data_IF_436999520211
#
_entry.id   IF_436999520211
#
_cell.length_a   1.000
_cell.length_b   1.000
_cell.length_c   1.000
_cell.angle_alpha   90.00
_cell.angle_beta   90.00
_cell.angle_gamma   90.00
#
_symmetry.space_group_name_H-M   'P 1'
#
loop_
_entity.id
_entity.type
_entity.pdbx_description
1 polymer ?
#
# COMPACT_ATOMS: atom_id res chain seq x y z
N UNK A 1 18.96 -59.38 -60.39
CA UNK A 1 18.12 -57.98 -61.38
C UNK A 1 17.41 -57.67 -59.82
N UNK A 2 17.73 -56.37 -59.16
CA UNK A 2 18.33 -55.32 -59.57
C UNK A 2 17.41 -54.31 -58.70
N UNK A 3 17.72 -53.30 -57.90
CA UNK A 3 17.04 -51.96 -57.84
C UNK A 3 15.86 -52.20 -56.70
N UNK A 4 15.92 -51.43 -55.88
CA UNK A 4 16.67 -49.97 -54.87
C UNK A 4 15.71 -48.98 -54.31
N UNK A 5 16.63 -48.56 -53.72
CA UNK A 5 16.14 -47.17 -52.61
C UNK A 5 14.96 -46.45 -52.62
N UNK A 6 14.59 -46.19 -51.23
CA UNK A 6 14.49 -44.90 -50.34
C UNK A 6 13.58 -44.90 -49.33
N UNK A 7 14.48 -44.36 -48.42
CA UNK A 7 14.16 -43.83 -47.07
C UNK A 7 12.94 -42.60 -47.21
N UNK A 8 12.03 -42.23 -46.76
CA UNK A 8 11.59 -40.81 -46.29
C UNK A 8 11.94 -40.66 -44.71
N UNK A 9 13.00 -39.79 -44.18
CA UNK A 9 12.64 -38.81 -42.75
C UNK A 9 11.80 -37.92 -43.00
N UNK A 10 10.99 -38.57 -41.93
CA UNK A 10 9.92 -37.49 -41.36
C UNK A 10 9.27 -37.87 -39.90
N UNK A 11 8.67 -37.34 -38.97
CA UNK A 11 9.02 -35.99 -38.67
C UNK A 11 8.54 -35.86 -37.06
N UNK A 12 9.46 -35.69 -36.39
CA UNK A 12 9.75 -35.47 -34.60
C UNK A 12 8.50 -34.48 -34.36
N UNK A 13 7.13 -34.78 -34.37
CA UNK A 13 6.75 -34.23 -33.20
C UNK A 13 6.54 -34.19 -32.01
N UNK A 14 7.40 -33.26 -31.43
CA UNK A 14 7.33 -32.89 -30.43
C UNK A 14 6.28 -32.76 -30.08
N UNK A 15 5.67 -33.72 -28.85
CA UNK A 15 4.22 -32.93 -28.33
C UNK A 15 4.97 -32.07 -27.40
N UNK A 16 4.91 -30.61 -27.85
CA UNK A 16 4.85 -29.68 -26.60
C UNK A 16 3.91 -29.75 -25.71
N UNK A 17 4.15 -30.70 -24.49
CA UNK A 17 2.43 -30.22 -23.87
C UNK A 17 2.24 -29.02 -23.77
N UNK A 18 1.56 -28.68 -23.98
CA UNK A 18 0.45 -26.88 -23.98
C UNK A 18 0.31 -27.23 -22.61
N UNK A 19 1.28 -26.50 -21.16
CA UNK A 19 0.59 -26.37 -20.35
C UNK A 19 0.12 -25.68 -19.95
N UNK A 20 -1.20 -26.12 -20.29
CA UNK A 20 -2.80 -25.21 -19.93
C UNK A 20 -1.95 -24.23 -18.64
N UNK A 21 -1.86 -22.82 -19.01
CA UNK A 21 -1.30 -21.72 -17.56
C UNK A 21 -2.54 -21.71 -17.01
N UNK A 22 -2.16 -22.70 -15.67
CA UNK A 22 -2.79 -22.40 -14.44
C UNK A 22 -3.41 -20.81 -13.59
N UNK A 23 -3.88 -20.04 -13.76
CA UNK A 23 -4.12 -18.83 -13.07
C UNK A 23 -4.24 -19.76 -11.65
N UNK A 24 -3.23 -19.36 -10.71
CA UNK A 24 -3.96 -19.78 -9.12
C UNK A 24 -4.77 -18.65 -8.48
N UNK A 25 -6.06 -19.17 -7.47
CA UNK A 25 -7.30 -18.47 -7.32
C UNK A 25 -7.31 -19.11 -5.80
N UNK A 26 -7.89 -17.69 -5.08
CA UNK A 26 -7.49 -17.70 -3.64
C UNK A 26 -9.26 -18.16 -3.27
N UNK A 27 -8.95 -19.50 -2.58
CA UNK A 27 -10.13 -20.46 -1.88
C UNK A 27 -10.45 -19.87 -0.69
N UNK A 28 -12.08 -19.39 -0.39
CA UNK A 28 -11.94 -19.50 1.11
C UNK A 28 -12.38 -20.92 1.68
N UNK A 29 -12.12 -21.48 2.14
CA UNK A 29 -12.54 -22.80 2.82
C UNK A 29 -13.31 -22.40 3.92
N UNK A 30 -12.75 -21.58 4.76
CA UNK A 30 -13.65 -21.56 6.33
C UNK A 30 -13.65 -20.27 6.26
N UNK A 31 -14.52 -19.46 6.89
CA UNK A 31 -14.26 -18.11 7.42
C UNK A 31 -15.20 -17.25 8.38
N UNK A 32 -15.00 -17.30 9.57
CA UNK A 32 -15.53 -16.76 10.81
C UNK A 32 -15.15 -15.27 11.44
N UNK A 33 -15.58 -14.61 12.40
CA UNK A 33 -15.24 -13.20 12.59
C UNK A 33 -13.65 -13.39 13.36
N UNK A 34 -13.70 -14.40 13.49
CA UNK A 34 -12.04 -14.95 14.64
C UNK A 34 -11.33 -15.30 13.73
N UNK A 35 -11.51 -16.32 12.87
CA UNK A 35 -10.61 -17.39 12.12
C UNK A 35 -11.25 -17.42 10.40
N UNK A 36 -9.81 -17.59 10.05
CA UNK A 36 -10.15 -17.67 8.14
C UNK A 36 -8.92 -18.84 8.13
N UNK A 37 -9.53 -19.65 6.85
CA UNK A 37 -8.77 -20.42 6.57
C UNK A 37 -8.66 -20.45 4.88
N UNK A 38 -8.08 -20.28 4.26
CA UNK A 38 -7.25 -19.89 2.96
C UNK A 38 -6.84 -21.10 2.00
N UNK A 39 -6.74 -21.11 0.79
CA UNK A 39 -6.12 -22.46 -0.16
C UNK A 39 -5.85 -21.03 -1.24
N UNK A 40 -4.49 -21.62 -1.80
CA UNK A 40 -4.00 -21.32 -3.01
C UNK A 40 -3.27 -21.95 -3.87
N UNK A 41 -4.28 -22.35 -4.69
CA UNK A 41 -3.89 -23.85 -5.70
C UNK A 41 -3.33 -23.82 -7.02
N UNK A 42 -2.34 -24.02 -7.29
CA UNK A 42 -1.73 -24.02 -8.56
C UNK A 42 -0.58 -23.22 -8.22
N UNK A 43 0.24 -23.14 -7.26
CA UNK A 43 1.86 -22.66 -7.24
C UNK A 43 2.94 -23.02 -7.83
N UNK A 44 3.50 -22.51 -8.52
CA UNK A 44 5.40 -23.01 -8.97
C UNK A 44 5.41 -23.55 -7.95
N UNK A 45 6.08 -24.77 -7.79
CA UNK A 45 6.86 -24.96 -6.98
C UNK A 45 8.14 -24.25 -6.86
N UNK A 46 8.04 -23.84 -5.05
CA UNK A 46 8.65 -23.07 -3.53
C UNK A 46 8.01 -21.78 -3.70
N UNK A 47 6.99 -21.64 -4.49
CA UNK A 47 6.18 -20.48 -4.56
C UNK A 47 5.65 -19.95 -3.34
N UNK A 48 4.65 -21.35 -2.78
CA UNK A 48 4.00 -22.03 -1.36
C UNK A 48 4.79 -21.14 -0.51
N UNK A 49 5.81 -21.64 -0.27
CA UNK A 49 6.86 -21.22 0.85
C UNK A 49 6.92 -19.75 1.09
N UNK A 50 7.43 -19.10 0.10
CA UNK A 50 8.34 -18.51 -0.40
C UNK A 50 6.61 -16.99 0.32
N UNK A 51 5.45 -17.26 -0.67
CA UNK A 51 4.08 -16.50 -0.23
C UNK A 51 3.89 -16.62 1.48
N UNK A 52 3.75 -17.96 1.77
CA UNK A 52 3.35 -18.48 3.33
C UNK A 52 4.31 -17.53 3.98
N UNK A 53 5.62 -17.85 4.12
CA UNK A 53 6.06 -17.26 4.87
C UNK A 53 6.36 -15.73 4.80
N UNK A 54 6.46 -14.95 3.94
CA UNK A 54 6.52 -13.62 3.31
C UNK A 54 4.97 -13.19 4.12
N UNK A 55 3.78 -13.52 3.75
CA UNK A 55 2.67 -13.22 3.73
C UNK A 55 2.61 -13.51 5.82
N UNK A 56 2.68 -14.17 6.67
CA UNK A 56 3.00 -14.34 7.91
C UNK A 56 3.75 -13.72 8.31
N UNK A 57 4.98 -13.19 8.07
CA UNK A 57 5.67 -12.49 8.82
C UNK A 57 4.93 -10.31 8.35
N UNK A 58 4.36 -10.37 7.32
CA UNK A 58 3.32 -9.30 7.13
C UNK A 58 2.30 -9.58 8.09
N UNK A 59 1.52 -10.05 8.42
CA UNK A 59 0.29 -10.78 9.50
C UNK A 59 0.97 -9.89 10.72
N UNK A 60 1.60 -10.55 11.33
CA UNK A 60 2.51 -10.88 12.59
C UNK A 60 2.88 -9.38 13.26
N UNK A 61 3.50 -8.79 12.06
CA UNK A 61 4.34 -7.90 12.28
C UNK A 61 4.28 -6.06 11.82
N UNK A 62 3.50 -5.97 10.64
CA UNK A 62 3.27 -4.80 9.71
C UNK A 62 1.86 -4.28 9.75
N UNK A 63 0.79 -5.45 10.27
CA UNK A 63 -0.98 -4.81 9.94
C UNK A 63 -0.94 -4.17 10.88
N UNK A 64 -1.18 -2.52 10.51
CA UNK A 64 -1.94 -1.25 10.77
C UNK A 64 -3.08 -1.90 11.99
N UNK A 65 -3.43 -1.35 13.41
CA UNK A 65 -4.07 -1.29 13.98
C UNK A 65 -4.48 -0.03 15.10
N UNK A 66 -5.24 -0.48 16.01
CA UNK A 66 -5.95 0.86 16.51
C UNK A 66 -5.60 0.54 17.88
N UNK A 67 -5.02 1.16 18.80
CA UNK A 67 -4.54 0.75 20.68
C UNK A 67 -4.68 2.52 21.99
N UNK A 68 -4.82 2.13 22.66
CA UNK A 68 -4.60 2.47 23.77
C UNK A 68 -2.79 2.81 24.19
N UNK A 69 -2.56 4.22 24.13
CA UNK A 69 -1.17 4.83 23.92
C UNK A 69 -0.87 5.47 25.59
N UNK A 70 -2.28 6.19 25.87
CA UNK A 70 -2.09 6.74 27.44
C UNK A 70 -3.21 6.62 28.08
N UNK A 71 -3.41 7.11 29.26
CA UNK A 71 -4.72 7.06 30.18
C UNK A 71 -4.65 8.33 31.10
N UNK A 72 -5.48 8.84 31.47
CA UNK A 72 -5.30 9.93 32.45
C UNK A 72 -6.49 9.54 33.26
N UNK A 73 -6.24 9.52 34.34
CA UNK A 73 -6.89 9.23 35.68
C UNK A 73 -7.49 10.32 36.63
N UNK A 74 -8.48 10.99 36.39
CA UNK A 74 -9.28 11.82 37.82
C UNK A 74 -8.48 11.47 38.99
N UNK A 75 -7.54 12.59 39.43
CA UNK A 75 -7.26 12.66 40.72
C UNK A 75 -5.67 11.53 41.18
N UNK A 76 -5.39 11.26 39.72
CA UNK A 76 -4.10 10.13 40.15
C UNK A 76 -2.98 10.93 39.36
N UNK A 77 -1.38 11.08 39.71
CA UNK A 77 -0.54 11.53 38.89
C UNK A 77 0.32 10.37 38.59
N UNK A 78 0.58 9.32 38.75
CA UNK A 78 1.66 8.39 39.07
C UNK A 78 0.39 6.98 39.08
N UNK A 79 1.27 5.64 38.02
CA UNK A 79 0.36 4.65 37.98
C UNK A 79 0.93 3.83 39.54
N UNK A 80 1.15 3.89 40.68
CA UNK A 80 1.86 3.45 41.93
C UNK A 80 0.68 3.53 43.13
N UNK A 81 -0.26 4.57 42.51
CA UNK A 81 -1.75 4.79 43.03
C UNK A 81 -2.95 4.05 43.52
N UNK A 82 -4.03 4.35 44.12
CA UNK A 82 -5.06 3.57 44.06
C UNK A 82 -5.94 4.61 43.96
N UNK A 83 -7.10 4.26 43.56
CA UNK A 83 -8.42 5.06 43.08
C UNK A 83 -9.51 4.45 44.56
N UNK A 84 -9.77 5.83 45.12
CA UNK A 84 -10.72 4.96 46.24
C UNK A 84 -12.32 4.50 45.88
N UNK A 85 -12.30 3.40 46.30
CA UNK A 85 -13.04 2.59 45.97
C UNK A 85 -12.73 1.73 44.97
N UNK A 86 -12.12 1.77 44.57
CA UNK A 86 -11.75 0.63 42.86
C UNK A 86 -10.69 -0.43 43.68
N UNK A 87 -11.03 -1.93 43.18
CA UNK A 87 -10.78 -3.00 43.83
C UNK A 87 -9.49 -2.93 43.30
N UNK A 88 -9.43 -2.71 42.02
CA UNK A 88 -8.16 -2.99 41.77
C UNK A 88 -7.01 -1.63 41.72
N UNK A 89 -5.24 -1.98 41.48
CA UNK A 89 -4.92 -1.30 41.54
C UNK A 89 -4.69 -0.56 40.55
N UNK A 90 -3.98 1.08 40.21
CA UNK A 90 -3.96 1.53 39.02
C UNK A 90 -3.39 0.71 38.04
N UNK A 91 -1.98 0.73 38.16
CA UNK A 91 -1.30 -0.62 37.37
C UNK A 91 -2.01 -1.93 36.79
N UNK A 92 -2.66 -2.54 37.28
CA UNK A 92 -3.26 -3.75 37.09
C UNK A 92 -4.48 -3.06 35.62
N UNK A 93 -5.26 -2.00 36.34
CA UNK A 93 -6.33 -1.21 35.48
C UNK A 93 -5.56 -0.72 33.94
N UNK A 94 -4.57 -0.11 33.89
CA UNK A 94 -3.85 0.09 33.25
C UNK A 94 -3.30 -1.47 32.47
N UNK A 95 -3.28 -2.19 32.90
CA UNK A 95 -2.63 -3.83 32.02
C UNK A 95 -3.91 -4.04 31.63
N UNK A 96 -5.37 -4.02 32.39
CA UNK A 96 -6.33 -4.73 31.68
C UNK A 96 -6.82 -2.98 30.81
N UNK A 97 -6.50 -2.27 30.91
CA UNK A 97 -6.45 -1.29 29.11
C UNK A 97 -6.24 -1.61 27.95
N UNK A 98 -4.69 -2.09 27.94
CA UNK A 98 -4.13 -2.66 26.88
C UNK A 98 -5.25 -3.83 26.34
N UNK A 99 -6.20 -4.69 27.07
CA UNK A 99 -6.94 -5.62 26.65
C UNK A 99 -8.42 -5.54 25.42
N UNK A 100 -8.44 -3.96 25.29
CA UNK A 100 -9.41 -3.23 25.09
C UNK A 100 -8.79 -3.31 23.65
N UNK A 101 -10.18 -3.65 22.66
CA UNK A 101 -10.01 -3.79 21.25
C UNK A 101 -10.91 -2.61 20.89
N UNK A 102 -10.31 -1.80 19.63
CA UNK A 102 -10.58 -0.50 18.86
C UNK A 102 -10.62 -0.81 17.99
N UNK A 103 -11.81 -0.92 16.84
CA UNK A 103 -11.73 -0.62 15.13
C UNK A 103 -11.96 0.82 14.92
N UNK A 104 -10.84 1.55 14.68
CA UNK A 104 -11.19 2.98 14.13
C UNK A 104 -11.82 2.86 12.30
N UNK A 105 -12.47 3.93 12.24
CA UNK A 105 -13.00 4.14 10.73
C UNK A 105 -12.00 4.91 9.78
N UNK A 106 -11.54 4.82 8.63
CA UNK A 106 -10.43 5.02 8.25
C UNK A 106 -9.72 6.41 8.44
N UNK A 107 -10.65 7.26 8.44
CA UNK A 107 -10.24 8.66 9.08
C UNK A 107 -10.93 8.85 10.45
N UNK A 108 -10.07 9.75 11.38
CA UNK A 108 -10.19 10.04 12.57
C UNK A 108 -8.97 11.04 12.73
N UNK A 109 -9.76 12.20 13.22
CA UNK A 109 -8.57 13.47 14.13
C UNK A 109 -9.04 13.24 15.33
N UNK A 110 -10.08 12.45 16.13
CA UNK A 110 -10.00 12.29 17.16
C UNK A 110 -9.07 10.90 17.91
N UNK A 111 -8.36 11.63 19.14
CA UNK A 111 -7.32 10.78 19.91
C UNK A 111 -8.13 10.43 20.79
N UNK A 112 -9.22 10.29 21.08
CA UNK A 112 -9.58 10.28 22.96
C UNK A 112 -10.70 9.73 23.26
N UNK A 113 -10.64 8.62 24.02
CA UNK A 113 -12.20 8.07 24.59
C UNK A 113 -12.22 8.38 25.95
N UNK A 114 -13.68 8.44 26.50
CA UNK A 114 -13.55 8.87 27.67
C UNK A 114 -14.50 7.26 28.51
N UNK A 115 -13.98 7.26 29.95
CA UNK A 115 -14.86 6.06 30.62
C UNK A 115 -15.62 6.74 31.91
N UNK A 116 -16.67 6.78 32.10
CA UNK A 116 -17.40 7.15 33.20
C UNK A 116 -18.24 6.32 33.64
N UNK A 117 -17.78 5.71 35.10
CA UNK A 117 -18.60 4.70 36.02
C UNK A 117 -18.58 5.25 37.27
N UNK A 118 -20.04 5.36 37.92
CA UNK A 118 -20.31 5.38 38.84
C UNK A 118 -21.14 4.33 39.83
N UNK A 119 -20.57 4.00 41.05
CA UNK A 119 -21.72 3.05 41.63
C UNK A 119 -20.78 1.91 41.88
N UNK A 120 -21.39 0.91 43.12
CA UNK A 120 -21.24 -0.24 43.03
C UNK A 120 -21.05 -1.19 41.66
N UNK A 121 -20.09 -2.17 41.36
CA UNK A 121 -20.47 -2.68 40.20
C UNK A 121 -19.08 -3.29 39.75
N UNK A 122 -18.86 -3.79 38.52
CA UNK A 122 -18.27 -4.03 37.30
C UNK A 122 -18.11 -3.27 36.05
N UNK A 123 -17.04 -2.63 35.63
CA UNK A 123 -16.40 -1.46 34.84
C UNK A 123 -15.81 -2.52 33.50
N UNK A 124 -16.65 -2.03 32.83
CA UNK A 124 -16.32 -2.78 31.60
C UNK A 124 -15.64 -2.14 30.13
N UNK A 125 -14.90 -2.57 29.30
CA UNK A 125 -15.24 -1.70 27.87
C UNK A 125 -16.16 -1.10 27.36
N UNK A 126 -17.36 -1.80 27.07
CA UNK A 126 -18.80 -1.44 26.96
C UNK A 126 -19.08 -0.01 27.74
N UNK A 127 -18.75 0.06 28.93
CA UNK A 127 -18.89 1.26 29.52
C UNK A 127 -18.36 2.95 29.24
N UNK A 128 -17.38 2.39 28.24
CA UNK A 128 -16.25 3.66 27.28
C UNK A 128 -17.38 4.04 26.68
N UNK A 129 -17.34 5.43 26.39
CA UNK A 129 -17.84 5.93 25.51
C UNK A 129 -17.52 6.43 24.31
N UNK A 130 -17.80 5.51 23.20
CA UNK A 130 -16.96 5.66 21.65
C UNK A 130 -17.89 7.04 20.99
N UNK A 131 -16.65 8.01 20.54
CA UNK A 131 -17.15 8.83 19.69
C UNK A 131 -17.31 7.72 18.30
N UNK A 132 -17.92 8.21 17.41
CA UNK A 132 -18.56 7.94 16.31
C UNK A 132 -18.00 7.12 15.45
N UNK A 133 -16.73 7.87 15.21
CA UNK A 133 -14.98 6.78 14.95
C UNK A 133 -14.44 6.01 15.44
N UNK A 134 -15.18 5.39 16.40
CA UNK A 134 -14.28 4.31 17.10
C UNK A 134 -15.55 3.23 17.19
N UNK A 135 -15.30 1.99 17.34
CA UNK A 135 -16.36 1.13 17.94
C UNK A 135 -15.42 -0.07 18.72
N UNK A 136 -15.98 -0.28 19.76
CA UNK A 136 -15.20 -1.01 21.02
C UNK A 136 -15.50 -2.53 20.35
N UNK A 137 -14.78 -3.11 20.09
CA UNK A 137 -15.44 -4.65 19.29
C UNK A 137 -14.75 -6.02 20.78
N UNK A 138 -14.68 -5.97 21.63
CA UNK A 138 -14.91 -6.89 22.84
C UNK A 138 -15.40 -5.75 24.10
N UNK A 139 -16.98 -5.57 23.95
CA UNK A 139 -17.70 -4.65 25.09
C UNK A 139 -17.63 -5.39 26.59
N UNK A 140 -17.60 -6.70 26.62
CA UNK A 140 -17.73 -7.51 27.61
C UNK A 140 -16.12 -7.56 28.64
N UNK A 141 -15.14 -6.89 27.88
CA UNK A 141 -13.97 -6.92 28.78
C UNK A 141 -13.92 -6.24 29.97
N UNK A 142 -13.30 -6.89 31.01
CA UNK A 142 -13.17 -6.56 32.81
C UNK A 142 -12.18 -5.50 32.91
N UNK A 143 -12.67 -4.06 33.25
CA UNK A 143 -11.34 -3.01 33.12
C UNK A 143 -10.69 -2.78 35.31
N UNK A 144 -12.30 -2.69 36.12
CA UNK A 144 -11.98 -2.55 37.07
C UNK A 144 -13.52 -2.98 37.61
N UNK A 145 -13.56 -3.47 39.15
CA UNK A 145 -14.41 -3.13 40.01
C UNK A 145 -14.88 -1.75 41.20
N UNK A 146 -15.54 -1.95 41.34
CA UNK A 146 -16.03 -0.50 42.24
C UNK A 146 -16.50 -1.13 43.14
N UNK A 147 -15.94 -0.94 44.43
CA UNK A 147 -16.78 -2.14 45.90
C UNK A 147 -17.66 -1.35 46.72
N UNK A 148 -17.92 0.11 46.42
CA UNK A 148 -19.16 1.13 47.10
C UNK A 148 -19.68 1.93 45.98
N UNK A 149 -20.52 2.49 46.34
CA UNK A 149 -22.49 3.25 45.69
C UNK A 149 -21.35 4.58 45.58
N UNK A 150 -20.49 4.96 46.24
CA UNK A 150 -19.91 5.68 46.37
C UNK A 150 -18.24 6.20 45.28
N UNK A 151 -18.23 5.25 45.02
CA UNK A 151 -16.91 4.91 44.09
C UNK A 151 -17.32 5.68 42.60
N UNK A 152 -16.05 6.38 42.04
CA UNK A 152 -16.82 6.98 40.85
C UNK A 152 -15.10 6.97 39.93
N UNK A 153 -14.96 6.62 38.98
CA UNK A 153 -13.93 6.46 38.43
C UNK A 153 -14.03 7.38 36.99
N UNK A 154 -13.21 8.15 36.48
CA UNK A 154 -13.27 9.19 35.36
C UNK A 154 -11.68 8.84 34.70
N UNK A 155 -11.73 8.66 33.29
CA UNK A 155 -10.67 8.29 32.42
C UNK A 155 -10.88 8.55 31.42
N UNK A 156 -9.53 9.18 30.47
CA UNK A 156 -9.64 9.55 29.40
C UNK A 156 -8.28 9.16 29.06
N UNK A 157 -8.94 8.23 28.07
CA UNK A 157 -7.97 7.64 27.33
C UNK A 157 -7.44 8.33 25.95
N UNK A 158 -5.63 8.24 25.42
CA UNK A 158 -5.46 8.63 24.25
C UNK A 158 -5.25 7.15 23.38
N UNK A 159 -5.63 7.38 22.36
CA UNK A 159 -5.86 6.20 21.27
C UNK A 159 -5.43 6.58 20.04
N UNK A 160 -3.91 5.71 19.18
CA UNK A 160 -3.18 5.86 18.57
C UNK A 160 -3.72 5.22 17.15
N UNK A 161 -3.27 4.98 15.76
CA UNK A 161 -3.09 4.12 14.53
C UNK A 161 -1.22 4.33 15.13
N UNK A 162 -1.59 3.30 15.04
CA UNK A 162 0.19 2.10 14.23
C UNK A 162 0.52 0.73 14.19
N UNK A 163 1.37 0.79 13.85
CA UNK A 163 1.72 -0.57 13.97
C UNK A 163 2.55 -1.54 14.32
N UNK A 164 2.22 -2.65 14.79
CA UNK A 164 3.12 -3.30 15.85
C UNK A 164 3.13 -3.31 16.81
N UNK A 165 4.19 -3.21 17.89
CA UNK A 165 4.28 -3.07 18.98
C UNK A 165 4.53 -1.64 19.70
N UNK A 166 4.41 -0.72 20.36
CA UNK A 166 5.41 0.25 20.73
C UNK A 166 5.35 0.22 22.47
N UNK A 167 6.49 0.35 23.05
CA UNK A 167 6.77 0.37 24.30
C UNK A 167 6.32 1.96 24.99
N UNK A 168 5.87 2.06 26.07
CA UNK A 168 5.78 3.30 26.58
C UNK A 168 6.81 3.67 26.88
N UNK A 169 6.92 5.13 26.58
CA UNK A 169 7.50 6.23 26.78
C UNK A 169 7.65 7.21 27.90
N UNK A 170 8.38 7.28 28.88
CA UNK A 170 7.94 8.17 30.17
C UNK A 170 8.39 9.54 29.40
N UNK A 171 9.34 9.77 28.44
CA UNK A 171 9.78 10.94 27.94
C UNK A 171 8.80 11.93 27.17
N UNK A 172 8.08 10.69 26.13
CA UNK A 172 6.87 11.25 25.39
C UNK A 172 5.48 11.81 26.09
N UNK A 173 5.85 11.35 27.68
CA UNK A 173 4.58 11.28 28.27
C UNK A 173 4.73 12.84 29.45
N UNK A 174 4.91 13.98 28.57
CA UNK A 174 5.60 14.87 29.59
C UNK A 174 4.38 16.06 29.82
N UNK A 175 3.45 15.00 29.97
CA UNK A 175 2.14 16.02 31.20
C UNK A 175 1.93 15.28 32.12
N UNK A 176 1.78 16.38 33.16
CA UNK A 176 0.98 15.87 34.31
C UNK A 176 0.44 15.06 34.52
N UNK A 177 0.14 14.29 35.13
CA UNK A 177 -1.58 13.50 35.28
C UNK A 177 -1.49 12.00 34.22
N UNK A 178 -0.60 12.12 32.48
CA UNK A 178 -0.66 11.16 31.78
C UNK A 178 0.11 10.22 32.10
N UNK A 179 -0.75 8.58 32.45
CA UNK A 179 -0.26 7.05 32.88
C UNK A 179 0.46 6.80 31.19
N UNK A 180 1.43 6.67 31.25
CA UNK A 180 1.66 6.17 29.50
C UNK A 180 1.25 4.42 29.65
N UNK A 181 0.90 3.62 28.49
CA UNK A 181 0.47 2.57 28.17
C UNK A 181 1.07 2.16 26.95
N UNK A 182 1.82 0.63 26.84
CA UNK A 182 2.27 0.12 25.63
C UNK A 182 1.08 -0.50 25.12
N UNK A 183 1.29 0.22 23.93
CA UNK A 183 0.47 -0.45 22.74
C UNK A 183 0.72 -0.98 21.96
N UNK A 184 -0.46 -2.44 21.93
CA UNK A 184 -0.31 -3.64 20.77
C UNK A 184 -1.09 -2.82 20.04
N UNK A 185 -0.67 -2.51 18.52
CA UNK A 185 -1.17 -2.32 17.50
C UNK A 185 -1.90 -3.59 16.32
N UNK A 186 -0.97 -4.33 16.59
CA UNK A 186 -1.41 -6.17 15.88
C UNK A 186 -2.85 -6.60 15.83
N UNK A 187 -3.65 -6.24 14.89
CA UNK A 187 -4.41 -7.31 14.93
C UNK A 187 -4.71 -8.71 14.98
N UNK A 188 -3.94 -9.60 14.48
CA UNK A 188 -3.97 -10.51 14.29
C UNK A 188 -2.82 -11.34 15.47
N UNK A 189 -4.00 -12.18 15.68
CA UNK A 189 -3.40 -13.14 16.99
C UNK A 189 -2.39 -14.24 16.71
N UNK A 190 -2.40 -14.62 15.65
CA UNK A 190 -2.24 -16.13 15.57
C UNK A 190 -2.11 -16.19 13.65
N UNK A 191 -0.83 -16.61 13.03
CA UNK A 191 -0.89 -16.75 11.43
C UNK A 191 0.08 -18.27 11.29
N UNK A 192 -0.59 -19.11 10.90
CA UNK A 192 -0.31 -20.39 10.31
C UNK A 192 0.04 -20.52 8.82
N UNK A 193 1.14 -21.69 8.32
CA UNK A 193 0.71 -21.96 6.86
C UNK A 193 1.17 -23.05 6.51
N UNK A 194 0.68 -23.74 6.11
CA UNK A 194 1.04 -25.39 5.04
C UNK A 194 1.04 -25.07 3.70
N UNK A 195 2.16 -25.92 3.11
CA UNK A 195 2.58 -25.70 2.13
C UNK A 195 2.47 -27.64 1.46
N UNK A 196 1.85 -28.09 0.48
CA UNK A 196 1.62 -29.25 0.23
C UNK A 196 1.95 -29.42 -1.19
N UNK A 197 2.36 -31.08 -1.75
CA UNK A 197 2.52 -30.66 -3.57
C UNK A 197 1.03 -31.51 -3.94
N UNK A 198 0.80 -30.50 -4.79
CA UNK A 198 -0.62 -31.07 -5.50
C UNK A 198 -0.10 -32.55 -6.16
N UNK A 199 -1.00 -33.21 -6.60
CA UNK A 199 -1.25 -34.72 -7.43
C UNK A 199 -1.52 -34.18 -8.63
N UNK A 200 -1.76 -35.31 -9.76
CA UNK A 200 -2.48 -35.68 -10.82
C UNK A 200 -2.34 -34.58 -12.17
N UNK A 201 -3.29 -34.01 -12.37
CA UNK A 201 -3.16 -33.14 -13.70
C UNK A 201 -2.18 -31.51 -13.24
N UNK A 202 -2.29 -31.48 -12.03
CA UNK A 202 -1.20 -30.07 -11.18
C UNK A 202 -0.16 -30.64 -10.40
N UNK A 203 0.21 -32.38 -10.60
CA UNK A 203 1.25 -32.65 -9.93
C UNK A 203 2.69 -32.09 -10.41
N UNK A 204 3.48 -31.41 -9.40
CA UNK A 204 5.18 -30.94 -9.36
C UNK A 204 4.34 -29.22 -9.38
N UNK A 205 3.00 -28.82 -8.70
CA UNK A 205 2.80 -27.28 -8.45
C UNK A 205 2.29 -27.65 -6.37
N UNK A 206 2.59 -26.18 -6.14
CA UNK A 206 2.27 -26.21 -4.26
C UNK A 206 1.38 -26.18 -4.02
N UNK A 207 0.56 -26.38 -3.23
CA UNK A 207 -0.67 -25.91 -2.45
C UNK A 207 -0.58 -25.03 -1.49
N UNK A 208 -1.06 -23.58 -0.96
CA UNK A 208 -0.36 -22.90 0.24
C UNK A 208 -2.17 -22.99 0.67
N UNK A 209 -2.01 -23.31 2.13
CA UNK A 209 -3.20 -23.15 3.00
C UNK A 209 -2.47 -21.89 4.07
N UNK A 210 -3.27 -21.25 4.36
CA UNK A 210 -3.16 -20.06 5.52
C UNK A 210 -4.22 -20.19 6.06
N UNK A 211 -3.85 -19.94 7.46
CA UNK A 211 -4.79 -19.86 8.67
C UNK A 211 -4.44 -18.56 9.74
N UNK A 212 -5.25 -17.84 9.60
CA UNK A 212 -5.39 -16.48 10.35
C UNK A 212 -6.73 -16.44 11.09
N UNK A 213 -5.92 -16.13 12.97
CA UNK A 213 -6.69 -15.84 13.66
C UNK A 213 -6.97 -14.36 14.38
N UNK A 214 -7.89 -13.21 14.44
CA UNK A 214 -8.07 -12.16 14.55
C UNK A 214 -8.44 -11.99 15.53
N UNK A 215 -8.25 -10.40 16.42
CA UNK A 215 -8.92 -9.87 17.66
C UNK A 215 -10.68 -10.03 17.17
N UNK A 216 -10.98 -10.28 16.20
CA UNK A 216 -11.99 -9.22 15.60
C UNK A 216 -12.10 -7.80 15.20
N UNK A 217 -11.12 -7.07 15.57
CA UNK A 217 -10.68 -5.50 14.84
C UNK A 217 -10.86 -5.57 13.30
N UNK A 218 -10.37 -6.57 12.86
CA UNK A 218 -10.44 -6.67 11.23
C UNK A 218 -11.14 -8.24 11.18
N UNK A 219 -11.45 -8.53 9.70
CA UNK A 219 -11.83 -9.95 9.53
C UNK A 219 -11.01 -10.38 9.08
N UNK A 220 -10.54 -11.82 8.54
CA UNK A 220 -9.51 -12.63 8.58
C UNK A 220 -9.07 -12.27 6.82
N UNK A 221 -10.40 -12.17 6.75
CA UNK A 221 -10.09 -11.95 4.43
C UNK A 221 -9.52 -10.64 4.41
N UNK A 222 -9.82 -9.58 5.01
CA UNK A 222 -9.25 -8.45 4.73
C UNK A 222 -8.22 -8.18 5.38
N UNK A 223 -7.88 -9.19 6.64
CA UNK A 223 -6.31 -8.85 7.15
C UNK A 223 -5.25 -9.62 6.39
N UNK A 224 -5.94 -10.44 5.29
CA UNK A 224 -5.04 -10.74 4.28
C UNK A 224 -4.60 -10.76 2.58
N UNK A 225 -5.56 -9.96 2.26
CA UNK A 225 -5.82 -8.62 1.61
C UNK A 225 -4.84 -7.75 2.10
N UNK A 226 -4.70 -7.06 2.66
CA UNK A 226 -4.43 -5.49 3.42
C UNK A 226 -2.97 -6.56 3.47
N UNK A 227 -2.46 -7.38 4.19
CA UNK A 227 -0.80 -8.18 4.20
C UNK A 227 -0.21 -8.52 2.49
N UNK A 228 -1.26 -8.82 1.75
CA UNK A 228 -0.99 -9.18 0.66
C UNK A 228 -0.50 -7.55 -0.30
N UNK A 229 -1.55 -6.45 0.31
CA UNK A 229 -0.66 -5.03 -0.28
C UNK A 229 0.06 -4.46 0.75
N UNK A 230 0.60 -4.44 1.33
CA UNK A 230 1.72 -4.33 2.01
C UNK A 230 2.61 -5.44 1.80
N UNK A 231 2.98 -6.41 1.42
CA UNK A 231 3.79 -7.11 1.32
C UNK A 231 4.28 -6.68 -0.65
N UNK A 232 3.40 -6.67 -1.61
CA UNK A 232 3.50 -5.94 -2.58
C UNK A 232 4.21 -4.79 -2.86
N UNK A 233 3.69 -3.40 -1.92
CA UNK A 233 4.32 -2.22 -1.68
C UNK A 233 5.83 -2.32 -1.35
N UNK A 234 6.41 -3.59 -0.59
CA UNK A 234 7.30 -3.78 -0.35
C UNK A 234 8.51 -4.12 -1.13
N UNK A 235 7.89 -5.45 -2.00
CA UNK A 235 8.46 -6.03 -3.09
C UNK A 235 8.77 -4.21 -4.52
N UNK A 236 7.92 -3.56 -4.51
CA UNK A 236 8.02 -2.29 -5.56
C UNK A 236 8.99 -1.56 -5.29
N UNK A 237 9.50 -1.47 -4.03
CA UNK A 237 11.03 -0.51 -3.93
C UNK A 237 11.99 -1.24 -4.31
N UNK A 238 11.85 -2.52 -4.57
CA UNK A 238 12.85 -3.06 -5.24
C UNK A 238 12.90 -2.61 -7.39
N UNK A 239 11.96 -2.87 -7.41
CA UNK A 239 11.41 -2.54 -8.89
C UNK A 239 11.27 -1.58 -9.28
N UNK A 240 11.15 0.02 -8.38
CA UNK A 240 11.26 0.76 -8.86
C UNK A 240 12.80 1.16 -9.28
N UNK A 241 12.75 1.37 -10.99
CA UNK A 241 13.93 2.00 -11.26
C UNK A 241 13.98 3.93 -11.14
N UNK A 242 15.13 4.27 -10.79
CA UNK A 242 15.37 5.62 -10.34
C UNK A 242 14.72 6.35 -12.38
N UNK A 243 13.81 6.93 -11.78
CA UNK A 243 12.95 7.69 -12.50
C UNK A 243 14.21 8.23 -13.52
N UNK A 244 14.59 7.83 -14.83
CA UNK A 244 14.75 8.30 -16.27
C UNK A 244 13.24 8.43 -16.23
N UNK A 245 13.82 10.08 -16.81
CA UNK A 245 12.25 11.01 -17.64
C UNK A 245 12.03 10.26 -19.07
N UNK A 246 11.56 8.90 -18.85
CA UNK A 246 10.61 8.23 -19.91
C UNK A 246 9.39 7.40 -19.33
N UNK A 247 9.05 9.30 -19.54
CA UNK A 247 7.14 8.56 -19.27
C UNK A 247 7.05 8.27 -20.56
N UNK A 248 6.27 7.05 -21.05
CA UNK A 248 5.48 6.98 -22.09
C UNK A 248 5.11 7.86 -22.79
N UNK A 249 5.59 8.79 -23.68
CA UNK A 249 4.77 9.78 -24.72
C UNK A 249 3.45 8.87 -25.19
N UNK A 250 2.69 9.62 -24.38
CA UNK A 250 1.39 9.08 -25.41
C UNK A 250 1.08 8.68 -26.99
N UNK A 251 0.68 7.42 -27.17
CA UNK A 251 0.80 7.05 -28.60
C UNK A 251 0.23 8.14 -29.86
N UNK A 252 -0.31 9.07 -29.64
CA UNK A 252 -0.44 10.26 -30.32
C UNK A 252 0.57 11.14 -30.12
N UNK A 253 2.00 10.94 -29.22
CA UNK A 253 2.99 11.75 -29.20
C UNK A 253 4.18 11.29 -29.97
N UNK A 254 3.99 9.47 -30.37
CA UNK A 254 4.95 8.83 -30.93
C UNK A 254 4.15 8.87 -32.62
N UNK A 255 3.20 9.09 -32.67
CA UNK A 255 2.35 9.67 -34.43
C UNK A 255 2.95 10.88 -34.43
N UNK A 256 2.92 11.88 -33.87
CA UNK A 256 3.27 13.52 -34.25
C UNK A 256 4.71 13.42 -34.26
N UNK A 257 5.65 12.58 -33.84
CA UNK A 257 6.99 12.53 -33.85
C UNK A 257 7.30 11.89 -35.28
N UNK A 258 6.99 11.02 -35.85
CA UNK A 258 6.99 10.44 -36.81
C UNK A 258 6.24 10.77 -38.28
N UNK A 259 5.93 12.43 -37.84
CA UNK A 259 5.06 13.20 -39.12
C UNK A 259 6.16 13.76 -39.21
N UNK A 260 5.87 13.93 -41.10
CA UNK A 260 7.41 14.37 -42.12
C UNK A 260 7.01 15.77 -42.26
N UNK A 261 8.06 16.62 -41.71
CA UNK A 261 7.47 18.29 -41.86
C UNK A 261 7.30 18.74 -43.14
N UNK A 262 7.54 18.03 -44.33
CA UNK A 262 6.75 18.29 -45.72
C UNK A 262 5.54 18.11 -45.24
N UNK A 263 4.53 17.11 -44.63
CA UNK A 263 3.23 17.49 -44.93
C UNK A 263 2.49 18.34 -43.67
N UNK A 264 3.09 18.90 -42.89
CA UNK A 264 2.84 20.14 -42.23
C UNK A 264 3.02 21.76 -43.11
N UNK A 265 2.76 21.00 -44.34
CA UNK A 265 2.80 21.99 -45.44
C UNK A 265 1.42 23.50 -45.28
N UNK A 266 0.57 23.12 -44.38
CA UNK A 266 -0.67 24.03 -44.34
C UNK A 266 -0.37 24.38 -42.86
N UNK A 267 0.53 24.15 -42.07
CA UNK A 267 0.66 24.95 -40.50
C UNK A 267 2.08 25.67 -40.91
N UNK A 268 2.82 25.39 -41.23
CA UNK A 268 4.12 26.37 -41.75
C UNK A 268 4.74 26.79 -42.81
N UNK A 269 4.88 27.93 -43.22
CA UNK A 269 5.40 28.55 -44.54
C UNK A 269 6.27 28.18 -45.22
N UNK A 270 5.93 28.09 -46.30
CA UNK A 270 6.68 27.60 -47.47
C UNK A 270 8.17 27.44 -46.94
N UNK A 271 8.37 28.76 -46.75
CA UNK A 271 10.09 29.35 -46.33
C UNK A 271 10.59 28.36 -45.38
N UNK A 272 10.08 28.16 -43.94
CA UNK A 272 10.79 27.07 -43.15
C UNK A 272 10.83 25.59 -43.82
N UNK A 273 9.37 25.24 -44.54
CA UNK A 273 9.95 23.99 -44.96
C UNK A 273 11.24 23.43 -45.97
N UNK A 274 11.57 25.04 -46.72
CA UNK A 274 12.63 25.09 -47.65
C UNK A 274 13.65 24.75 -46.94
N UNK A 275 13.81 25.74 -45.84
CA UNK A 275 14.73 26.11 -44.92
C UNK A 275 15.15 24.57 -44.40
N UNK A 276 13.99 23.79 -43.86
CA UNK A 276 14.21 22.65 -42.68
C UNK A 276 14.69 21.79 -43.92
N UNK A 277 14.05 21.48 -45.42
CA UNK A 277 14.48 20.71 -46.13
C UNK A 277 15.94 20.08 -47.31
N UNK A 278 16.66 21.44 -46.61
CA UNK A 278 18.39 21.44 -47.17
C UNK A 278 19.44 20.58 -45.85
N UNK A 279 18.95 20.52 -44.55
CA UNK A 279 19.37 19.72 -43.56
C UNK A 279 18.61 18.50 -43.42
N UNK A 280 19.57 17.35 -42.91
CA UNK A 280 19.00 16.20 -42.60
C UNK A 280 17.74 16.14 -41.32
N UNK A 281 16.72 17.09 -41.59
CA UNK A 281 15.87 16.78 -40.86
C UNK A 281 14.18 16.57 -40.99
N UNK A 282 14.05 15.09 -41.09
CA UNK A 282 12.70 15.21 -42.36
C UNK A 282 11.69 14.80 -41.31
N UNK A 283 12.04 14.40 -39.98
CA UNK A 283 10.76 14.52 -39.09
C UNK A 283 10.37 15.59 -37.91
N UNK A 284 9.45 15.37 -37.55
CA UNK A 284 9.67 16.10 -36.27
C UNK A 284 10.34 15.67 -35.15
N UNK A 285 10.40 14.31 -34.82
CA UNK A 285 11.20 14.01 -33.88
C UNK A 285 12.64 13.68 -34.38
N UNK A 286 12.99 14.21 -35.57
CA UNK A 286 14.37 14.72 -35.71
C UNK A 286 14.59 15.89 -35.37
N UNK A 287 13.70 16.91 -35.77
CA UNK A 287 13.79 18.53 -35.17
C UNK A 287 14.19 18.60 -33.69
N UNK A 288 12.95 17.55 -33.09
CA UNK A 288 12.98 18.15 -31.68
C UNK A 288 14.96 18.09 -31.07
N UNK A 289 15.64 16.62 -31.63
CA UNK A 289 17.16 16.52 -31.28
C UNK A 289 18.23 17.98 -31.61
N UNK A 290 17.61 19.49 -31.62
CA UNK A 290 18.68 20.50 -32.04
C UNK A 290 17.75 21.55 -31.35
N UNK A 291 18.09 22.08 -30.47
CA UNK A 291 18.29 23.06 -29.37
C UNK A 291 17.68 24.54 -30.41
N UNK A 292 16.74 25.28 -30.28
CA UNK A 292 16.61 26.73 -30.73
C UNK A 292 17.81 27.37 -31.18
N UNK A 293 18.54 27.52 -29.96
CA UNK A 293 19.86 28.12 -30.33
C UNK A 293 20.57 27.63 -31.58
N UNK A 294 20.61 26.35 -31.18
CA UNK A 294 21.39 25.39 -32.61
C UNK A 294 20.99 25.68 -33.71
N UNK A 295 19.64 25.45 -34.03
CA UNK A 295 18.41 25.69 -34.96
C UNK A 295 18.62 27.21 -35.80
N UNK A 296 19.04 28.13 -34.74
CA UNK A 296 19.12 29.31 -35.56
C UNK A 296 20.45 29.85 -36.09
N UNK A 297 21.55 28.71 -35.13
CA UNK A 297 23.30 29.13 -36.01
C UNK A 297 23.16 28.32 -36.62
N UNK A 298 22.66 26.77 -36.95
CA UNK A 298 22.77 26.29 -38.26
C UNK A 298 22.02 26.39 -39.70
N UNK A 299 20.85 26.71 -39.43
CA UNK A 299 19.85 26.81 -40.78
C UNK A 299 20.32 28.32 -41.33
N UNK A 300 21.01 28.16 -42.57
CA UNK A 300 21.27 29.37 -42.91
C UNK A 300 20.16 29.81 -44.04
N UNK A 301 19.74 31.65 -43.59
CA UNK A 301 18.24 31.97 -44.22
C UNK A 301 17.23 31.93 -43.08
N UNK A 302 17.06 31.17 -41.86
CA UNK A 302 16.02 31.19 -40.76
C UNK A 302 15.92 32.62 -40.74
N UNK A 303 15.23 33.59 -41.07
CA UNK A 303 14.64 35.43 -40.24
C UNK A 303 14.48 34.68 -38.93
N UNK A 304 14.15 35.94 -38.70
CA UNK A 304 13.23 36.14 -37.05
C UNK A 304 12.11 35.40 -37.10
N UNK A 305 11.13 35.88 -37.96
CA UNK A 305 9.86 35.85 -38.38
C UNK A 305 9.86 34.56 -38.85
N UNK A 306 10.41 33.33 -39.11
CA UNK A 306 10.12 32.06 -39.93
C UNK A 306 10.63 31.49 -38.62
N UNK A 307 11.70 31.84 -37.48
CA UNK A 307 12.12 31.03 -36.34
C UNK A 307 10.73 31.27 -35.62
N UNK A 308 10.03 32.61 -35.20
CA UNK A 308 9.05 32.60 -34.32
C UNK A 308 8.00 31.88 -34.94
N UNK A 309 8.14 32.04 -36.04
CA UNK A 309 6.81 30.86 -36.38
C UNK A 309 7.13 29.42 -36.38
N UNK A 310 8.13 28.87 -36.41
CA UNK A 310 8.58 27.40 -36.05
C UNK A 310 8.52 26.82 -34.51
N UNK A 311 8.09 28.41 -33.88
CA UNK A 311 8.86 28.37 -32.63
C UNK A 311 7.48 28.18 -31.38
N UNK A 312 6.41 29.15 -32.20
CA UNK A 312 4.84 29.10 -31.57
C UNK A 312 4.20 27.94 -31.96
N UNK A 313 4.81 27.13 -33.36
CA UNK A 313 3.92 26.05 -33.32
C UNK A 313 4.44 24.58 -33.01
N UNK A 314 5.94 24.58 -32.68
CA UNK A 314 6.07 23.69 -31.46
C UNK A 314 5.76 23.98 -30.39
N UNK A 315 5.34 24.94 -29.69
CA UNK A 315 4.92 25.06 -28.28
C UNK A 315 3.27 25.14 -28.40
N UNK A 316 2.76 25.00 -29.61
CA UNK A 316 0.94 25.09 -29.88
C UNK A 316 1.22 23.34 -29.56
N UNK A 317 2.47 22.68 -30.63
CA UNK A 317 2.12 21.32 -30.27
C UNK A 317 2.57 20.75 -29.01
N UNK A 318 3.03 21.45 -28.17
CA UNK A 318 3.76 21.02 -26.58
C UNK A 318 5.13 20.60 -26.83
N UNK A 319 5.92 20.45 -27.73
CA UNK A 319 7.09 19.79 -28.17
C UNK A 319 7.94 21.19 -28.04
N UNK A 320 7.71 22.00 -27.67
CA UNK A 320 8.65 22.58 -26.69
C UNK A 320 8.57 23.72 -25.18
N UNK A 321 9.05 24.20 -24.44
CA UNK A 321 8.71 25.13 -23.31
C UNK A 321 8.48 26.07 -23.82
N UNK A 322 6.58 26.36 -23.77
CA UNK A 322 6.75 28.15 -23.31
C UNK A 322 7.60 29.40 -23.28
N UNK A 323 8.07 30.21 -23.83
CA UNK A 323 9.41 31.21 -23.31
C UNK A 323 9.25 31.43 -21.64
N UNK A 324 9.60 31.18 -20.30
CA UNK A 324 9.65 32.37 -19.37
C UNK A 324 10.72 33.40 -19.60
N UNK A 325 9.53 34.53 -19.14
CA UNK A 325 10.58 35.50 -19.84
C UNK A 325 11.49 36.31 -19.08
N UNK A 326 12.83 35.74 -19.48
CA UNK A 326 14.04 36.66 -18.84
C UNK A 326 13.78 38.06 -18.98
N UNK A 327 13.39 38.30 -17.61
CA UNK A 327 13.34 40.00 -17.15
C UNK A 327 15.49 40.17 -17.26
N UNK A 328 15.61 41.31 -17.79
CA UNK A 328 16.76 41.55 -18.38
C UNK A 328 17.30 42.67 -16.75
N UNK A 329 18.25 42.15 -16.34
CA UNK A 329 18.72 42.73 -15.32
C UNK A 329 19.12 44.43 -15.51
#
# INVERSE_FOLDING_TARGET
MISGIRSPIATTVQFADEAEEYVPQLEVVESTETYGKFQIAGLERGWGTTLGNGLRRVLLGSMPGTAITSARIVGQQHEYGSVPHMREGIGEFLINAKGIRIRARAETTQKVLTLYASGEGEVVAGDIKPHSVFEIVNPEHHLATLDADEGELVVTFGVEKGEGYRAFDHEEAAGHGILPVDAIFTPVLKANYEVEGMSGRLSGRDLLTIEIWTDRTIEPIDALRTAADIFKSKLDIITAQPESDDQPASDAMSELLETEIKDLGDQLSSRIINALSRYPIRTLGELMRFTPETLKQEVRNFGEVSFRELRDFMVEKELWPAEEEEQPE
#
